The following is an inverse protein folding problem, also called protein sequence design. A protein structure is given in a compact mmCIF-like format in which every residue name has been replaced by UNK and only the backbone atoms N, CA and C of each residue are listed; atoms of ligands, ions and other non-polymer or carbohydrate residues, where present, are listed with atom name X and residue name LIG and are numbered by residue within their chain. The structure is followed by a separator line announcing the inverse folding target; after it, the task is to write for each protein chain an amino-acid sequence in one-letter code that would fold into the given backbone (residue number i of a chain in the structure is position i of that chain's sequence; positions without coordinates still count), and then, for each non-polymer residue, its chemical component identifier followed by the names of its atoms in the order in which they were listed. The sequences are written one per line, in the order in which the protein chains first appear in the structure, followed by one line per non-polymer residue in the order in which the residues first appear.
data_IF_020914535761
#
_entry.id   IF_020914535761
#
_cell.length_a   1.000
_cell.length_b   1.000
_cell.length_c   1.000
_cell.angle_alpha   90.00
_cell.angle_beta   90.00
_cell.angle_gamma   90.00
#
_symmetry.space_group_name_H-M   'P 1'
#
loop_
_entity.id
_entity.type
_entity.pdbx_description
1 polymer ?
#
# COMPACT_ATOMS: atom_id res chain seq x y z
N UNK A 1 13.11 -10.15 -1.01
CA UNK A 1 11.84 -9.94 -1.83
C UNK A 1 11.37 -8.24 -1.96
N UNK A 2 11.69 -7.73 -0.65
CA UNK A 2 11.12 -6.10 -0.48
C UNK A 2 11.89 -4.83 -1.02
N UNK A 3 13.12 -5.20 -1.48
CA UNK A 3 14.22 -4.20 -1.79
C UNK A 3 13.95 -4.01 -3.23
N UNK A 4 13.63 -4.38 -4.28
CA UNK A 4 13.22 -3.65 -5.93
C UNK A 4 11.98 -3.91 -6.22
N UNK A 5 11.71 -3.21 -7.42
CA UNK A 5 10.38 -3.59 -8.34
C UNK A 5 10.45 -5.08 -8.94
N UNK A 6 11.98 -5.08 -9.27
CA UNK A 6 12.43 -6.75 -10.00
C UNK A 6 12.33 -7.47 -9.25
N UNK A 7 12.35 -8.27 -8.00
CA UNK A 7 12.53 -8.46 -6.96
C UNK A 7 10.70 -8.74 -6.48
N UNK A 8 9.42 -8.08 -6.82
CA UNK A 8 8.34 -8.20 -6.11
C UNK A 8 7.88 -8.88 -7.49
N UNK A 9 8.31 -8.35 -8.84
CA UNK A 9 7.98 -8.87 -9.66
C UNK A 9 8.16 -10.61 -9.64
N UNK A 10 9.21 -11.50 -9.86
CA UNK A 10 9.46 -12.31 -9.54
C UNK A 10 9.23 -13.34 -8.36
N UNK A 11 8.40 -12.44 -7.34
CA UNK A 11 7.36 -13.15 -6.11
C UNK A 11 5.99 -13.22 -6.68
N UNK A 12 5.62 -12.97 -8.45
CA UNK A 12 4.05 -12.64 -9.05
C UNK A 12 3.48 -11.84 -8.96
N UNK A 13 4.02 -10.82 -8.55
CA UNK A 13 3.08 -9.11 -8.38
C UNK A 13 3.06 -8.78 -10.00
N UNK A 14 2.08 -7.86 -10.55
CA UNK A 14 1.98 -7.65 -11.97
C UNK A 14 1.11 -6.19 -11.87
N UNK A 15 1.24 -5.89 -13.32
CA UNK A 15 0.34 -4.40 -12.87
C UNK A 15 0.59 -3.08 -12.42
N UNK A 16 1.81 -2.88 -12.43
CA UNK A 16 2.87 -2.19 -11.52
C UNK A 16 2.23 -0.68 -12.16
N UNK A 17 1.59 -0.16 -11.70
CA UNK A 17 1.24 1.46 -11.93
C UNK A 17 1.55 2.08 -10.78
N UNK A 18 2.05 3.59 -11.82
CA UNK A 18 2.04 4.69 -10.21
C UNK A 18 0.40 5.30 -10.33
N UNK A 19 0.36 5.42 -8.66
CA UNK A 19 -0.94 6.29 -8.10
C UNK A 19 -1.59 6.86 -8.96
N UNK A 20 -0.81 7.97 -9.42
CA UNK A 20 -1.20 9.02 -10.70
C UNK A 20 -1.85 8.41 -11.86
N UNK A 21 -1.37 7.60 -12.53
CA UNK A 21 -2.26 6.66 -13.36
C UNK A 21 -3.48 6.21 -12.96
N UNK A 22 -3.19 5.66 -11.90
CA UNK A 22 -4.31 5.09 -11.02
C UNK A 22 -5.36 5.85 -10.84
N UNK A 23 -4.89 6.99 -10.53
CA UNK A 23 -6.26 8.26 -9.93
C UNK A 23 -6.85 8.70 -11.57
N UNK A 24 -6.11 8.89 -13.00
CA UNK A 24 -7.13 8.72 -14.22
C UNK A 24 -7.86 7.46 -14.71
N UNK A 25 -6.92 6.27 -14.55
CA UNK A 25 -7.71 5.18 -14.79
C UNK A 25 -7.02 3.95 -14.16
N UNK A 26 -8.16 3.43 -13.54
CA UNK A 26 -8.28 1.91 -12.73
C UNK A 26 -8.63 0.86 -13.08
N UNK A 27 -9.11 1.07 -14.88
CA UNK A 27 -9.89 -0.19 -15.08
C UNK A 27 -9.03 -1.32 -15.69
N UNK A 28 -7.52 -1.06 -15.53
CA UNK A 28 -6.89 -2.06 -15.21
C UNK A 28 -6.42 -3.50 -14.23
N UNK A 29 -7.24 -2.65 -12.84
CA UNK A 29 -6.86 -3.51 -11.76
C UNK A 29 -8.10 -4.25 -11.47
N UNK A 30 -7.11 -5.54 -11.29
CA UNK A 30 -8.18 -7.15 -11.38
C UNK A 30 -9.54 -6.63 -10.48
N UNK A 31 -10.08 -7.36 -11.11
CA UNK A 31 -11.58 -7.63 -10.34
C UNK A 31 -11.60 -9.16 -9.37
N UNK A 32 -10.52 -9.50 -9.05
CA UNK A 32 -10.62 -10.40 -8.29
C UNK A 32 -9.77 -10.53 -6.69
N UNK A 33 -9.98 -11.15 -6.17
CA UNK A 33 -8.88 -11.42 -4.82
C UNK A 33 -7.70 -11.49 -4.70
N UNK A 34 -6.70 -11.07 -4.05
CA UNK A 34 -5.65 -11.31 -3.47
C UNK A 34 -4.78 -10.00 -2.94
N UNK A 35 -3.81 -9.34 -2.90
CA UNK A 35 -2.91 -8.85 -2.42
C UNK A 35 -1.83 -7.65 -3.09
N UNK A 36 -2.24 -6.64 -2.52
CA UNK A 36 -1.56 -5.86 -3.81
C UNK A 36 0.05 -5.44 -2.66
N UNK A 37 0.79 -4.34 -2.79
CA UNK A 37 1.75 -3.41 -2.42
C UNK A 37 1.86 -2.04 -3.04
N UNK A 38 2.85 -1.40 -2.03
CA UNK A 38 2.86 -0.10 -2.49
C UNK A 38 4.21 0.21 -2.59
N UNK A 39 4.94 0.59 -3.28
CA UNK A 39 6.27 0.53 -4.02
C UNK A 39 7.11 1.63 -4.07
N UNK A 40 7.87 2.57 -3.40
CA UNK A 40 8.58 3.62 -3.36
C UNK A 40 9.86 3.08 -4.86
N UNK A 41 9.83 3.79 -5.76
CA UNK A 41 10.29 4.04 -6.61
C UNK A 41 11.91 3.82 -6.48
N UNK A 42 12.74 3.07 -7.19
CA UNK A 42 14.39 3.52 -6.67
C UNK A 42 15.18 4.78 -6.81
N UNK A 43 14.76 5.58 -7.68
CA UNK A 43 15.36 6.66 -7.98
C UNK A 43 14.65 7.83 -7.16
N UNK A 44 13.28 7.85 -6.86
CA UNK A 44 12.37 8.90 -5.96
C UNK A 44 12.60 9.62 -4.17
N UNK A 45 13.07 10.44 -4.79
CA UNK A 45 13.90 11.30 -2.75
C UNK A 45 12.52 11.21 -2.14
N UNK A 46 12.50 11.00 -1.02
CA UNK A 46 11.33 10.90 0.23
C UNK A 46 11.47 12.33 0.90
N UNK A 47 9.99 13.12 0.52
CA UNK A 47 10.02 13.89 1.73
C UNK A 47 8.57 13.86 2.57
N UNK A 48 8.49 14.92 3.28
CA UNK A 48 7.13 14.42 4.15
C UNK A 48 6.59 15.66 3.58
N UNK A 49 5.26 15.43 4.64
CA UNK A 49 4.19 16.70 4.17
C UNK A 49 3.78 16.66 5.74
N UNK A 50 3.56 18.11 6.49
CA UNK A 50 2.94 18.22 7.65
C UNK A 50 1.45 17.36 7.82
N UNK A 51 0.91 18.38 6.50
CA UNK A 51 -0.45 17.93 6.24
C UNK A 51 -0.78 16.90 4.77
N UNK A 52 -1.10 15.93 5.23
CA UNK A 52 -0.88 14.91 3.90
C UNK A 52 -2.25 14.92 3.26
N UNK A 53 -2.48 13.84 1.98
CA UNK A 53 -3.94 13.95 1.53
C UNK A 53 -4.92 13.03 1.71
N UNK A 54 -4.49 12.41 3.17
CA UNK A 54 -5.15 11.20 3.33
C UNK A 54 -6.95 11.98 4.10
N UNK A 55 -7.80 11.05 3.69
CA UNK A 55 -9.26 11.65 3.89
C UNK A 55 -9.16 11.34 5.68
N UNK A 56 -10.38 11.97 5.72
CA UNK A 56 -11.18 12.27 7.47
C UNK A 56 -12.09 11.17 7.46
N UNK A 57 -11.75 10.32 7.24
CA UNK A 57 -13.12 9.05 7.76
C UNK A 57 -13.13 9.13 8.91
N UNK A 58 -14.74 8.87 9.15
CA UNK A 58 -15.26 9.42 10.34
C UNK A 58 -14.40 10.07 11.89
N UNK A 59 -14.05 11.36 10.86
CA UNK A 59 -13.69 12.81 11.64
C UNK A 59 -12.34 12.27 12.36
N UNK A 60 -11.52 11.06 11.73
CA UNK A 60 -9.99 10.74 12.30
C UNK A 60 -9.37 11.54 11.23
N UNK A 61 -8.34 12.61 12.30
CA UNK A 61 -7.03 13.40 11.40
C UNK A 61 -6.28 11.93 10.92
N UNK A 62 -5.59 11.52 9.86
CA UNK A 62 -4.92 10.86 9.34
C UNK A 62 -3.44 11.10 9.40
N UNK A 63 -3.21 11.99 9.91
CA UNK A 63 -1.78 12.58 9.91
C UNK A 63 -0.97 12.33 10.96
N UNK A 64 0.28 12.24 11.10
CA UNK A 64 0.65 11.80 12.51
C UNK A 64 2.42 13.25 12.10
N UNK A 65 2.93 12.95 12.91
CA UNK A 65 4.05 13.48 13.58
C UNK A 65 5.39 13.15 12.34
N UNK A 66 6.06 14.28 11.48
CA UNK A 66 6.92 14.09 10.80
C UNK A 66 8.31 13.31 11.32
N UNK A 67 8.47 13.15 12.40
CA UNK A 67 9.33 12.61 13.22
C UNK A 67 8.60 10.72 13.62
N UNK A 68 7.33 10.90 13.17
CA UNK A 68 7.08 9.27 13.96
C UNK A 68 7.22 8.80 11.81
N UNK A 69 6.98 9.77 11.09
CA UNK A 69 6.80 9.25 9.69
C UNK A 69 8.46 8.83 9.47
N UNK A 70 9.52 9.47 10.01
CA UNK A 70 10.78 9.00 9.62
C UNK A 70 11.40 8.00 10.20
N UNK A 71 11.26 7.66 12.14
CA UNK A 71 11.09 6.76 12.48
C UNK A 71 10.65 5.28 11.63
N UNK A 72 9.51 5.37 10.74
CA UNK A 72 9.05 4.01 9.99
C UNK A 72 9.88 3.91 9.02
N UNK A 73 10.93 4.93 7.74
CA UNK A 73 11.42 4.85 7.16
C UNK A 73 12.15 3.70 7.09
N UNK A 74 12.45 2.87 6.15
CA UNK A 74 13.64 1.82 6.05
C UNK A 74 13.95 2.25 4.84
N UNK A 75 15.72 2.21 4.88
CA UNK A 75 16.22 1.94 4.22
C UNK A 75 16.52 0.85 3.16
N UNK A 76 17.00 0.85 1.80
CA UNK A 76 17.02 -0.27 0.73
C UNK A 76 15.72 -1.34 0.85
N UNK A 77 14.36 -0.25 1.24
CA UNK A 77 13.28 -1.07 1.12
C UNK A 77 12.46 -0.61 -0.08
N UNK A 78 11.51 -1.28 -1.10
CA UNK A 78 10.77 -0.68 -1.55
C UNK A 78 9.68 -0.81 -1.13
N UNK A 79 9.03 -1.98 -0.30
CA UNK A 79 7.66 -2.19 0.20
C UNK A 79 7.53 -1.08 1.22
N UNK A 80 6.53 -0.41 0.76
CA UNK A 80 5.71 0.58 1.69
C UNK A 80 5.07 0.43 2.60
N UNK A 81 3.80 -0.71 1.64
CA UNK A 81 2.42 -1.10 2.38
C UNK A 81 2.51 -1.92 1.93
N UNK A 82 1.46 -3.34 2.22
CA UNK A 82 1.22 -4.64 2.22
C UNK A 82 -0.27 -4.46 2.34
N UNK A 83 -1.04 -4.93 1.37
CA UNK A 83 -2.99 -4.88 2.01
C UNK A 83 -3.05 -6.22 0.79
N UNK A 84 -4.49 -6.69 1.51
CA UNK A 84 -5.13 -7.73 1.00
C UNK A 84 -6.41 -6.87 0.42
N UNK A 85 -7.11 -7.61 -0.76
CA UNK A 85 -8.69 -7.59 -0.94
C UNK A 85 -9.13 -9.12 -0.89
N UNK A 86 -10.42 -9.10 0.33
CA UNK A 86 -11.09 -10.76 -0.61
C UNK A 86 -10.75 -11.11 1.21
N UNK A 87 -11.12 -12.73 1.42
CA UNK A 87 -10.60 -13.34 2.03
C UNK A 87 -11.82 -13.42 3.53
N UNK A 88 -11.61 -14.31 4.14
CA UNK A 88 -12.63 -14.40 5.36
C UNK A 88 -13.91 -14.17 5.41
N UNK A 89 -14.98 -14.46 3.55
CA UNK A 89 -16.05 -14.45 3.17
C UNK A 89 -16.10 -13.14 2.85
N UNK A 90 -14.97 -12.41 2.61
CA UNK A 90 -15.05 -10.92 2.27
C UNK A 90 -15.01 -11.09 0.89
N UNK A 91 -16.48 -10.33 0.01
CA UNK A 91 -16.10 -10.72 -1.61
C UNK A 91 -15.47 -8.93 -2.02
N UNK A 92 -14.65 -8.79 -1.65
CA UNK A 92 -13.71 -7.49 -2.26
C UNK A 92 -12.97 -8.11 -3.05
N UNK A 93 -12.33 -6.70 -3.75
CA UNK A 93 -11.36 -7.40 -5.08
C UNK A 93 -10.43 -6.10 -5.24
N UNK A 94 -9.45 -6.56 -5.07
CA UNK A 94 -8.18 -5.75 -5.46
C UNK A 94 -8.61 -4.33 -6.12
N UNK A 95 -9.89 -4.05 -6.87
CA UNK A 95 -10.13 -3.64 -7.73
C UNK A 95 -10.90 -2.46 -6.58
N UNK A 96 -11.94 -2.48 -6.14
CA UNK A 96 -12.75 -2.13 -4.84
C UNK A 96 -11.46 -1.62 -4.21
N UNK A 97 -10.49 -2.71 -3.17
CA UNK A 97 -9.57 -2.20 -2.13
C UNK A 97 -9.08 -0.84 -2.56
N UNK A 98 -8.08 -1.06 -3.87
CA UNK A 98 -7.16 -0.49 -4.25
C UNK A 98 -8.32 0.81 -4.95
N UNK A 99 -9.29 1.02 -5.47
CA UNK A 99 -10.30 2.14 -5.71
C UNK A 99 -10.51 3.50 -4.11
N UNK A 100 -10.76 2.29 -3.05
CA UNK A 100 -10.99 3.03 -1.69
C UNK A 100 -9.60 3.50 -1.24
N UNK A 101 -8.88 2.77 -1.63
CA UNK A 101 -7.02 3.65 -1.21
C UNK A 101 -6.63 4.72 -1.96
N UNK A 102 -6.73 4.71 -3.07
CA UNK A 102 -7.01 5.95 -3.87
C UNK A 102 -7.54 7.02 -3.33
N UNK A 103 -9.00 7.08 -3.07
CA UNK A 103 -10.06 7.71 -2.59
C UNK A 103 -9.92 8.23 -1.26
N UNK A 104 -9.56 7.79 -1.01
CA UNK A 104 -8.39 7.97 0.86
C UNK A 104 -7.47 9.43 0.30
N UNK A 105 -6.49 8.88 -0.72
CA UNK A 105 -5.68 9.94 -1.02
C UNK A 105 -6.31 11.00 -1.91
N UNK A 106 -7.42 10.78 -2.15
CA UNK A 106 -8.09 11.96 -2.71
C UNK A 106 -8.90 13.25 -1.45
N UNK A 107 -8.66 12.81 -0.44
CA UNK A 107 -8.83 13.54 1.12
C UNK A 107 -10.75 12.96 1.41
N UNK A 108 -11.07 12.19 0.40
CA UNK A 108 -12.61 11.64 0.80
C UNK A 108 -12.40 10.93 1.86
N UNK A 109 -13.80 10.77 2.47
CA UNK A 109 -13.79 9.91 3.52
C UNK A 109 -14.77 8.72 3.95
N UNK A 110 -13.63 7.95 3.21
CA UNK A 110 -13.42 6.71 3.43
C UNK A 110 -12.34 5.41 3.84
N UNK A 111 -13.43 4.52 4.00
CA UNK A 111 -12.65 3.57 4.92
C UNK A 111 -11.02 2.83 4.67
N UNK A 112 -9.91 3.55 4.58
CA UNK A 112 -8.78 3.09 4.77
C UNK A 112 -7.73 3.92 5.34
N UNK A 113 -7.80 3.97 6.73
CA UNK A 113 -7.08 4.62 7.40
C UNK A 113 -5.65 3.23 7.71
N UNK A 114 -5.95 2.42 7.94
CA UNK A 114 -4.52 1.12 8.26
C UNK A 114 -3.56 2.33 7.18
N UNK A 115 -3.75 2.49 5.43
CA UNK A 115 -2.31 2.83 5.41
C UNK A 115 -1.87 3.95 5.20
N UNK A 116 -2.42 4.76 5.57
CA UNK A 116 -2.13 6.21 5.60
C UNK A 116 -1.60 7.38 5.75
N UNK A 117 0.18 6.65 6.34
CA UNK A 117 0.95 7.15 6.21
C UNK A 117 1.87 7.38 4.76
N UNK A 118 1.29 6.47 3.68
CA UNK A 118 1.93 6.77 2.37
C UNK A 118 1.22 8.55 1.84
N UNK A 119 0.02 8.88 2.33
CA UNK A 119 -0.52 10.41 2.12
C UNK A 119 0.01 11.23 2.62
N UNK A 120 1.27 11.26 3.48
CA UNK A 120 2.02 12.26 4.32
C UNK A 120 3.25 12.13 3.17
N UNK A 121 3.52 11.46 2.37
CA UNK A 121 4.87 11.36 1.42
C UNK A 121 4.52 12.44 0.25
N UNK A 122 5.21 13.46 0.03
CA UNK A 122 5.10 14.58 -1.16
C UNK A 122 5.22 13.95 -2.24
N UNK A 123 5.86 12.74 -2.90
CA UNK A 123 6.25 12.41 -3.80
C UNK A 123 4.97 10.76 -4.29
N UNK A 124 4.06 11.05 -3.01
CA UNK A 124 3.01 10.15 -3.27
C UNK A 124 2.22 9.51 -4.68
N UNK A 125 2.30 10.65 -5.61
CA UNK A 125 1.98 10.38 -6.73
C UNK A 125 2.54 9.27 -7.99
N UNK A 126 3.78 9.44 -7.47
CA UNK A 126 4.93 8.70 -8.18
C UNK A 126 5.00 7.00 -7.81
N UNK A 127 4.62 6.90 -6.24
CA UNK A 127 4.64 5.32 -5.90
C UNK A 127 3.71 4.76 -6.92
N UNK A 128 4.29 3.30 -6.70
CA UNK A 128 3.84 2.31 -7.61
C UNK A 128 2.93 1.12 -6.92
N UNK A 129 2.10 1.10 -7.42
CA UNK A 129 0.88 -0.36 -7.11
C UNK A 129 1.23 -1.15 -8.04
N UNK A 130 1.34 -2.96 -6.80
CA UNK A 130 1.42 -3.69 -7.75
C UNK A 130 0.34 -4.90 -7.06
N UNK A 131 -0.11 -5.62 -8.34
CA UNK A 131 -0.77 -6.45 -7.55
C UNK A 131 -0.91 -8.22 -8.05
N UNK A 132 -0.71 -9.04 -6.83
CA UNK A 132 -0.56 -10.36 -6.94
C UNK A 132 -2.56 -10.91 -6.67
N UNK A 133 -3.08 -11.57 -8.59
CA UNK A 133 -4.33 -12.26 -8.09
C UNK A 133 -3.94 -13.37 -6.87
N UNK A 134 -5.13 -13.79 -6.00
CA UNK A 134 -4.78 -15.45 -4.88
C UNK A 134 -5.92 -15.98 -5.14
N UNK A 135 -5.77 -17.45 -5.71
CA UNK A 135 -6.85 -18.18 -6.34
C UNK A 135 -7.04 -18.99 -5.28
N UNK A 136 -8.79 -19.53 -5.06
CA UNK A 136 -8.78 -20.34 -3.95
C UNK A 136 -7.99 -20.25 -2.69
N UNK A 137 -7.13 -19.65 -2.40
CA UNK A 137 -6.27 -19.48 -0.87
C UNK A 137 -6.75 -18.10 -0.33
N UNK A 138 -6.45 -17.92 1.28
CA UNK A 138 -7.39 -17.02 1.58
C UNK A 138 -6.58 -15.87 1.66
N UNK A 139 -6.58 -15.05 1.01
CA UNK A 139 -5.91 -13.83 0.31
C UNK A 139 -5.29 -12.99 1.85
N UNK A 140 -6.05 -13.26 3.16
CA UNK A 140 -5.46 -12.82 4.41
C UNK A 140 -4.59 -13.94 5.16
N UNK A 141 -4.73 -15.35 4.33
CA UNK A 141 -3.12 -15.33 4.79
C UNK A 141 -2.29 -15.46 4.12
N UNK A 142 -1.81 -15.25 2.40
CA UNK A 142 -0.90 -14.20 1.89
C UNK A 142 -0.45 -13.01 2.49
N UNK A 143 -1.47 -12.13 3.05
CA UNK A 143 -0.79 -11.27 3.09
C UNK A 143 -0.19 -11.00 5.11
N UNK A 144 -0.89 -12.45 5.56
CA UNK A 144 -0.28 -12.44 6.70
C UNK A 144 1.33 -13.05 6.50
N UNK A 145 1.55 -14.07 5.76
CA UNK A 145 2.76 -14.94 5.51
C UNK A 145 3.87 -13.65 4.96
N UNK A 146 3.44 -12.86 4.19
CA UNK A 146 4.09 -11.72 3.71
C UNK A 146 4.50 -10.75 4.53
N UNK A 147 3.59 -10.20 5.43
CA UNK A 147 4.08 -9.45 6.42
C UNK A 147 4.88 -10.26 7.29
N UNK A 148 5.08 -11.73 7.91
CA UNK A 148 5.66 -12.14 8.56
C UNK A 148 7.26 -12.50 8.34
N UNK A 149 6.95 -12.30 6.58
CA UNK A 149 8.26 -12.59 6.50
C UNK A 149 9.11 -11.12 6.06
N UNK A 150 8.42 -10.42 5.48
CA UNK A 150 9.06 -8.68 5.96
C UNK A 150 9.56 -8.30 7.29
N UNK A 151 8.78 -8.94 8.65
CA UNK A 151 8.85 -8.79 9.88
C UNK A 151 10.35 -9.67 10.28
N UNK A 152 10.43 -10.70 9.54
CA UNK A 152 11.47 -11.38 9.76
C UNK A 152 12.87 -10.66 9.26
N UNK A 153 12.52 -10.25 8.18
CA UNK A 153 14.03 -9.57 7.33
C UNK A 153 14.30 -8.24 7.78
N UNK A 154 13.10 -7.55 8.44
CA UNK A 154 13.50 -5.91 8.78
C UNK A 154 13.15 -5.93 10.09
N UNK A 155 12.83 -6.58 10.90
CA UNK A 155 12.77 -6.71 12.30
C UNK A 155 11.29 -6.06 12.80
N UNK A 156 10.82 -4.64 11.57
CA UNK A 156 9.70 -4.40 11.94
C UNK A 156 8.60 -4.15 10.59
N UNK A 157 7.07 -3.90 10.90
CA UNK A 157 6.61 -3.31 9.50
C UNK A 157 6.76 -2.90 8.66
N UNK A 158 6.24 -2.85 7.43
CA UNK A 158 6.36 -1.99 6.18
C UNK A 158 5.82 -0.55 6.87
N UNK A 159 6.65 0.51 5.99
CA UNK A 159 6.50 1.81 6.33
C UNK A 159 5.42 2.29 6.83
N UNK A 160 4.08 2.02 6.07
CA UNK A 160 2.37 2.23 6.50
C UNK A 160 1.53 1.44 6.82
N UNK A 161 2.10 -0.11 7.18
CA UNK A 161 1.40 -0.93 7.69
C UNK A 161 1.75 -0.23 9.36
N UNK A 162 0.77 -0.40 10.43
CA UNK A 162 0.63 0.48 11.34
C UNK A 162 -0.15 -0.79 12.34
N UNK A 163 -0.67 -1.79 12.00
CA UNK A 163 -1.01 -3.06 12.63
C UNK A 163 -0.92 -4.09 12.34
N UNK A 164 -0.50 -5.39 12.69
CA UNK A 164 -0.62 -6.97 12.38
C UNK A 164 -1.60 -7.55 12.39
#
# INVERSE_FOLDING_TARGET
MFQSCKSIEEAGFTGFQTIERLWRDHSILPDKPGVYVILHPENASVSYMTQGVGGFFKRRNPNIAVEQLQSRWIDDCAVLYIGQAGGNGSTSTIKKRIKQYLDFGKSLPVGHYGGRYIWQLSHHPQLIVACKEIKGADARLEEKLLLTEFVNYYGRLPFANINR
#
